data_IF_539380226229
#
_entry.id   IF_539380226229
#
_cell.length_a   1.000
_cell.length_b   1.000
_cell.length_c   1.000
_cell.angle_alpha   90.00
_cell.angle_beta   90.00
_cell.angle_gamma   90.00
#
_symmetry.space_group_name_H-M   'P 1'
#
loop_
_entity.id
_entity.type
_entity.pdbx_description
1 polymer ?
#
# COMPACT_ATOMS: atom_id res chain seq x y z
N UNK A 1 7.76 -4.66 -6.82
CA UNK A 1 6.70 -5.05 -7.21
C UNK A 1 5.48 -3.81 -6.66
N UNK A 2 4.45 -4.07 -7.71
CA UNK A 2 4.41 -2.73 -7.12
C UNK A 2 2.61 -2.48 -6.66
N UNK A 3 2.12 -1.99 -6.01
CA UNK A 3 1.50 -1.75 -5.12
C UNK A 3 0.03 -3.27 -5.00
N UNK A 4 -0.66 -2.59 -5.96
CA UNK A 4 -1.49 -3.47 -6.88
C UNK A 4 -1.23 -5.09 -7.01
N UNK A 5 -0.15 -5.14 -7.62
CA UNK A 5 0.23 -6.61 -7.02
C UNK A 5 0.11 -7.12 -5.87
N UNK A 6 1.00 -6.56 -5.08
CA UNK A 6 1.00 -7.01 -3.68
C UNK A 6 -0.35 -7.13 -2.70
N UNK A 7 -1.26 -6.17 -2.80
CA UNK A 7 -2.69 -6.46 -2.28
C UNK A 7 -3.49 -7.81 -3.16
N UNK A 8 -3.11 -7.76 -4.77
CA UNK A 8 -3.71 -9.29 -5.43
C UNK A 8 -3.07 -10.31 -4.84
N UNK A 9 -1.45 -10.39 -4.69
CA UNK A 9 -0.82 -11.77 -3.84
C UNK A 9 -1.73 -11.84 -2.41
N UNK A 10 -1.80 -10.91 -1.65
CA UNK A 10 -2.74 -11.01 -0.48
C UNK A 10 -3.98 -11.62 -0.58
N UNK A 11 -4.85 -11.05 -1.38
CA UNK A 11 -6.25 -11.33 -2.17
C UNK A 11 -5.93 -12.76 -2.45
N UNK A 12 -4.88 -13.12 -2.98
CA UNK A 12 -5.12 -14.80 -3.55
C UNK A 12 -4.67 -15.67 -2.28
N UNK A 13 -3.36 -15.36 -1.59
CA UNK A 13 -3.31 -15.92 -0.36
C UNK A 13 -4.34 -16.44 0.82
N UNK A 14 -5.24 -15.50 1.19
CA UNK A 14 -6.25 -15.50 1.61
C UNK A 14 -7.63 -15.69 0.70
N UNK A 15 -7.43 -16.58 -0.06
CA UNK A 15 -8.43 -17.34 -0.86
C UNK A 15 -9.61 -16.57 -1.42
N UNK A 16 -9.55 -15.37 -1.08
CA UNK A 16 -10.11 -14.01 -1.35
C UNK A 16 -10.54 -14.22 -3.37
N UNK A 17 -11.97 -14.04 -3.98
CA UNK A 17 -12.45 -13.39 -5.03
C UNK A 17 -12.42 -12.10 -5.02
N UNK A 18 -12.29 -11.47 -5.85
CA UNK A 18 -12.35 -9.68 -6.17
C UNK A 18 -13.27 -8.58 -5.56
N UNK A 19 -14.75 -9.62 -5.55
CA UNK A 19 -15.93 -9.01 -5.13
C UNK A 19 -15.53 -9.01 -3.55
N UNK A 20 -15.51 -10.32 -2.86
CA UNK A 20 -15.17 -10.44 -1.66
C UNK A 20 -14.30 -9.34 -0.85
N UNK A 21 -13.41 -9.22 -1.77
CA UNK A 21 -12.29 -8.15 -0.95
C UNK A 21 -12.73 -6.86 -1.62
N UNK A 22 -13.63 -6.73 -2.49
CA UNK A 22 -13.78 -5.27 -2.78
C UNK A 22 -14.91 -4.61 -1.88
N UNK A 23 -15.84 -6.05 -1.37
CA UNK A 23 -16.90 -5.76 -0.42
C UNK A 23 -16.63 -5.51 0.78
N UNK A 24 -15.15 -5.98 1.52
CA UNK A 24 -14.44 -6.04 2.80
C UNK A 24 -14.00 -4.49 2.70
N UNK A 25 -13.22 -4.09 1.37
CA UNK A 25 -12.45 -2.90 1.66
C UNK A 25 -13.69 -1.49 1.17
N UNK A 26 -14.62 -1.96 1.03
CA UNK A 26 -15.88 -1.28 0.64
C UNK A 26 -15.66 -0.31 -0.57
N UNK A 27 -15.38 -0.93 -1.35
CA UNK A 27 -14.91 -0.48 -3.06
C UNK A 27 -15.75 -0.96 -4.47
N UNK A 28 -15.91 -0.73 -5.54
CA UNK A 28 -16.52 -1.49 -6.48
C UNK A 28 -15.50 -2.29 -6.83
N UNK A 29 -15.98 -4.02 -7.39
CA UNK A 29 -15.03 -4.73 -7.90
C UNK A 29 -14.29 -4.10 -9.18
N UNK A 30 -14.87 -3.21 -9.85
CA UNK A 30 -13.74 -2.79 -11.39
C UNK A 30 -12.83 -1.86 -10.21
N UNK A 31 -13.27 -0.80 -9.09
CA UNK A 31 -11.90 -0.68 -8.50
C UNK A 31 -11.05 -0.80 -8.02
N UNK A 32 -11.10 -2.24 -7.65
CA UNK A 32 -10.28 -3.37 -7.16
C UNK A 32 -9.45 -4.36 -8.11
N UNK A 33 -10.17 -4.04 -9.02
CA UNK A 33 -9.70 -4.54 -10.94
C UNK A 33 -8.91 -3.71 -11.12
N UNK A 34 -8.76 -2.83 -11.61
CA UNK A 34 -7.90 -1.39 -11.98
C UNK A 34 -6.71 -1.69 -10.84
N UNK A 35 -7.21 -1.26 -9.89
CA UNK A 35 -5.69 -1.47 -8.64
C UNK A 35 -4.98 -2.63 -8.98
N UNK A 36 -5.48 -3.75 -8.74
CA UNK A 36 -4.69 -5.03 -8.80
C UNK A 36 -3.78 -5.29 -10.28
N UNK A 37 -4.43 -4.64 -11.17
CA UNK A 37 -4.47 -4.49 -12.73
C UNK A 37 -2.85 -3.78 -13.19
N UNK A 38 -2.90 -2.75 -12.20
CA UNK A 38 -1.75 -1.84 -12.46
C UNK A 38 -2.51 -0.56 -13.43
N UNK A 39 -3.76 -0.44 -13.78
CA UNK A 39 -4.50 0.21 -14.68
C UNK A 39 -4.64 1.60 -13.57
N UNK A 40 -4.60 1.69 -12.58
CA UNK A 40 -4.70 2.88 -11.41
C UNK A 40 -3.55 2.79 -10.78
N UNK A 41 -3.43 4.58 -11.20
CA UNK A 41 -2.04 4.89 -10.50
C UNK A 41 -2.19 5.45 -9.50
N UNK A 42 -3.01 5.58 -8.67
CA UNK A 42 -3.00 6.30 -7.14
C UNK A 42 -4.27 5.22 -6.42
N UNK A 43 -4.06 4.87 -5.18
CA UNK A 43 -4.86 4.33 -4.47
C UNK A 43 -4.72 5.54 -2.81
N UNK A 44 -5.98 6.02 -2.89
CA UNK A 44 -6.21 6.78 -1.67
C UNK A 44 -5.29 6.34 -0.19
N UNK A 45 -5.38 7.36 0.41
CA UNK A 45 -4.49 7.04 1.92
C UNK A 45 -5.87 5.79 2.79
N UNK A 46 -7.36 6.52 2.32
CA UNK A 46 -8.26 5.57 3.28
C UNK A 46 -8.27 3.84 2.80
N UNK A 47 -8.59 4.36 1.37
CA UNK A 47 -8.35 2.77 0.75
C UNK A 47 -7.01 1.91 1.50
N UNK A 48 -5.43 2.90 1.63
CA UNK A 48 -4.67 2.03 1.92
C UNK A 48 -4.47 1.69 3.57
N UNK A 49 -5.15 2.43 4.11
CA UNK A 49 -5.63 2.08 5.69
C UNK A 49 -6.72 1.00 5.69
N UNK A 50 -7.67 0.75 4.93
CA UNK A 50 -7.99 -0.53 5.18
C UNK A 50 -7.91 -1.72 4.42
N UNK A 51 -6.95 -1.98 3.22
CA UNK A 51 -6.23 -2.86 2.97
C UNK A 51 -4.85 -2.95 4.07
N UNK A 52 -4.32 -1.89 4.43
CA UNK A 52 -3.31 -2.87 5.49
C UNK A 52 -4.06 -3.21 7.16
N UNK A 53 -5.39 -2.33 7.62
CA UNK A 53 -5.71 -3.36 8.54
C UNK A 53 -6.30 -4.66 8.47
N UNK A 54 -7.25 -4.97 6.95
CA UNK A 54 -7.69 -6.50 6.22
C UNK A 54 -6.70 -7.50 6.50
N UNK A 55 -5.60 -6.91 6.51
CA UNK A 55 -4.46 -8.14 5.84
C UNK A 55 -3.53 -8.09 6.98
N UNK A 56 -3.59 -6.99 8.20
CA UNK A 56 -2.81 -6.88 9.47
C UNK A 56 -1.26 -6.92 8.99
N UNK A 57 -1.19 -5.56 7.79
CA UNK A 57 0.06 -5.43 7.16
C UNK A 57 0.39 -3.87 7.82
N UNK A 58 2.01 -3.54 7.48
CA UNK A 58 2.12 -2.46 8.02
C UNK A 58 1.89 -1.37 6.44
N UNK A 59 1.85 -0.11 6.24
CA UNK A 59 2.16 0.70 5.26
C UNK A 59 3.28 0.09 4.24
N UNK A 60 4.85 -0.04 5.36
CA UNK A 60 6.05 -0.53 4.59
C UNK A 60 5.96 -1.38 4.31
N UNK A 61 4.94 -2.23 3.64
CA UNK A 61 5.05 -3.65 3.40
C UNK A 61 4.43 -3.40 1.45
N UNK A 62 3.87 -2.43 1.81
CA UNK A 62 2.71 -2.01 0.23
C UNK A 62 4.30 -0.96 -0.43
N UNK A 63 5.28 0.19 0.05
CA UNK A 63 5.64 1.05 -0.16
C UNK A 63 6.96 -0.18 -1.14
N UNK A 64 7.38 0.56 -2.28
CA UNK A 64 9.06 -0.18 -2.79
C UNK A 64 9.47 0.77 -2.22
N UNK A 65 11.22 0.08 -2.35
CA UNK A 65 12.23 0.15 -1.41
C UNK A 65 12.91 1.93 -2.29
N UNK A 66 12.41 2.24 -3.28
CA UNK A 66 12.69 3.32 -4.15
C UNK A 66 12.43 4.36 -3.19
N UNK A 67 11.10 4.37 -3.10
CA UNK A 67 10.37 5.48 -2.23
C UNK A 67 11.00 5.35 -0.75
N UNK A 68 11.60 4.98 -0.40
CA UNK A 68 12.25 4.94 1.60
C UNK A 68 13.34 5.87 1.80
N UNK A 69 13.97 6.30 0.17
CA UNK A 69 15.46 6.87 0.19
C UNK A 69 15.97 8.34 0.73
N UNK A 70 14.32 8.98 1.33
CA UNK A 70 14.30 10.33 1.90
C UNK A 70 14.45 10.79 3.08
N UNK A 71 14.49 10.05 4.08
CA UNK A 71 14.30 10.28 5.63
C UNK A 71 15.18 10.39 6.96
N UNK A 72 16.60 9.72 6.00
CA UNK A 72 17.80 9.47 7.02
C UNK A 72 18.71 10.41 7.13
N UNK A 73 18.34 11.63 6.59
CA UNK A 73 19.87 12.53 6.09
C UNK A 73 19.83 14.15 6.97
N UNK A 74 19.15 14.62 7.82
CA UNK A 74 18.89 15.77 8.15
C UNK A 74 18.83 15.53 9.96
N UNK A 75 19.41 14.78 11.01
CA UNK A 75 19.57 15.30 11.99
C UNK A 75 21.01 14.48 12.81
N UNK A 76 22.10 15.55 13.09
CA UNK A 76 23.42 16.07 13.62
C UNK A 76 24.06 16.71 13.20
N UNK A 77 23.87 18.15 12.96
CA UNK A 77 25.42 19.22 13.16
C UNK A 77 24.42 20.28 13.64
N UNK A 78 24.16 20.96 15.10
CA UNK A 78 24.01 22.09 15.26
C UNK A 78 24.78 22.22 16.69
N UNK A 79 25.92 21.66 16.77
CA UNK A 79 27.14 22.03 18.20
C UNK A 79 27.91 22.22 18.17
N UNK A 80 28.89 23.51 17.53
CA UNK A 80 30.46 23.67 17.23
C UNK A 80 30.26 24.65 16.31
N UNK A 81 29.79 25.57 17.34
CA UNK A 81 30.97 27.01 17.52
C UNK A 81 30.32 27.79 19.14
N UNK A 82 31.34 27.92 19.92
CA UNK A 82 31.97 28.70 20.94
C UNK A 82 33.11 29.28 19.96
#
# INVERSE_FOLDING_TARGET
>A
MDIGTKIKKLRDENHLSQNELAFELEISQGTLHNIESGNSKKIDFLLMDKVCQFFDKEFNYFLDEKMMNNVSQKHSQTDLLK
#
